data_IF_765967511768
#
_entry.id   IF_765967511768
#
_cell.length_a   1.000
_cell.length_b   1.000
_cell.length_c   1.000
_cell.angle_alpha   90.00
_cell.angle_beta   90.00
_cell.angle_gamma   90.00
#
_symmetry.space_group_name_H-M   'P 1'
#
loop_
_entity.id
_entity.type
_entity.pdbx_description
1 polymer ?
#
# COMPACT_ATOMS: atom_id res chain seq x y z
N UNK A 1 -11.35 39.38 13.33
CA UNK A 1 -11.95 37.92 12.94
C UNK A 1 -11.62 37.69 12.21
N UNK A 2 -10.93 36.58 11.67
CA UNK A 2 -11.24 35.96 10.49
C UNK A 2 -11.18 34.18 11.15
N UNK A 3 -12.00 33.67 10.56
CA UNK A 3 -12.71 32.19 10.68
C UNK A 3 -12.48 31.37 9.47
N UNK A 4 -11.26 30.45 9.75
CA UNK A 4 -11.53 29.11 9.57
C UNK A 4 -11.26 28.79 7.51
N UNK A 5 -10.09 28.37 7.24
CA UNK A 5 -10.30 28.09 5.78
C UNK A 5 -10.19 26.59 6.46
N UNK A 6 -10.75 25.74 6.61
CA UNK A 6 -11.25 24.50 7.45
C UNK A 6 -11.73 23.87 6.69
N UNK A 7 -11.81 23.20 5.56
CA UNK A 7 -12.33 22.20 4.62
C UNK A 7 -12.45 21.65 3.45
N UNK A 8 -12.08 22.77 2.54
CA UNK A 8 -12.47 21.91 1.48
C UNK A 8 -11.99 20.82 0.94
N UNK A 9 -10.46 20.23 1.48
CA UNK A 9 -9.67 19.52 1.31
C UNK A 9 -9.86 18.02 1.91
N UNK A 10 -10.34 18.34 3.44
CA UNK A 10 -10.84 17.23 4.13
C UNK A 10 -12.15 16.28 3.27
N UNK A 11 -13.07 17.02 2.85
CA UNK A 11 -14.23 16.21 1.97
C UNK A 11 -14.37 15.89 0.42
N UNK A 12 -12.92 16.52 0.28
CA UNK A 12 -12.91 15.21 -1.12
C UNK A 12 -11.90 14.11 -0.66
N UNK A 13 -11.19 13.82 0.27
CA UNK A 13 -10.75 12.81 0.91
C UNK A 13 -11.69 11.89 1.13
N UNK A 14 -12.69 12.27 1.94
CA UNK A 14 -13.85 11.45 2.74
C UNK A 14 -14.62 11.11 1.21
N UNK A 15 -14.72 12.11 0.61
CA UNK A 15 -15.87 11.47 -0.60
C UNK A 15 -15.13 9.96 -1.40
N UNK A 16 -13.34 10.46 -1.92
CA UNK A 16 -12.52 9.52 -2.33
C UNK A 16 -12.72 7.90 -1.59
N UNK A 17 -12.73 8.35 0.03
CA UNK A 17 -12.82 6.91 0.29
C UNK A 17 -14.19 5.90 0.33
N UNK A 18 -15.39 7.08 0.23
CA UNK A 18 -16.44 6.68 0.01
C UNK A 18 -16.39 5.72 -1.28
N UNK A 19 -16.55 6.77 -2.60
CA UNK A 19 -16.56 5.87 -3.53
C UNK A 19 -15.79 4.61 -3.61
N UNK A 20 -14.55 4.59 -2.84
CA UNK A 20 -13.79 3.70 -2.83
C UNK A 20 -14.83 2.34 -2.22
N UNK A 21 -15.06 2.36 -1.49
CA UNK A 21 -16.17 1.39 -0.39
C UNK A 21 -17.12 1.25 -1.50
N UNK A 22 -17.74 2.03 -1.82
CA UNK A 22 -19.15 1.60 -3.16
C UNK A 22 -18.44 1.00 -4.24
N UNK A 23 -17.41 0.48 -4.21
CA UNK A 23 -16.70 -0.38 -5.82
C UNK A 23 -16.18 -1.82 -5.35
N UNK A 24 -16.20 -1.75 -3.93
CA UNK A 24 -16.00 -2.92 -3.30
C UNK A 24 -17.06 -3.88 -3.04
N UNK A 25 -16.62 -5.26 -3.49
CA UNK A 25 -17.66 -6.27 -3.94
C UNK A 25 -18.77 -6.63 -1.84
N UNK A 26 -19.56 -7.14 -1.89
CA UNK A 26 -20.39 -6.71 -1.00
C UNK A 26 -20.00 -8.22 0.14
N UNK A 27 -19.00 -9.13 0.02
CA UNK A 27 -18.62 -9.95 0.87
C UNK A 27 -17.06 -9.59 1.41
N UNK A 28 -16.79 -8.94 1.38
CA UNK A 28 -15.27 -8.26 1.94
C UNK A 28 -15.52 -8.03 3.24
N UNK A 29 -14.27 -8.37 4.35
CA UNK A 29 -14.38 -7.94 5.48
C UNK A 29 -13.73 -6.31 6.00
N UNK A 30 -13.55 -6.18 7.19
CA UNK A 30 -13.10 -5.01 7.46
C UNK A 30 -11.43 -4.97 7.07
N UNK A 31 -10.77 -6.21 7.50
CA UNK A 31 -9.47 -6.10 7.05
C UNK A 31 -9.30 -6.38 5.61
N UNK A 32 -10.06 -6.49 4.93
CA UNK A 32 -9.74 -6.16 3.11
C UNK A 32 -10.23 -5.06 2.39
N UNK A 33 -11.15 -3.67 3.07
CA UNK A 33 -11.17 -2.63 3.38
C UNK A 33 -9.61 -2.01 3.68
N UNK A 34 -9.54 -2.30 5.18
CA UNK A 34 -8.45 -1.62 5.68
C UNK A 34 -6.64 -1.93 4.73
N UNK A 35 -6.68 -3.42 4.33
CA UNK A 35 -5.85 -3.44 3.18
C UNK A 35 -5.62 -2.64 1.77
N UNK A 36 -6.68 -2.55 1.62
CA UNK A 36 -7.12 -1.72 0.14
C UNK A 36 -6.82 -0.16 0.20
N UNK A 37 -7.34 0.44 1.24
CA UNK A 37 -6.81 1.65 1.94
C UNK A 37 -5.38 1.91 1.79
N UNK A 38 -4.47 0.97 2.61
CA UNK A 38 -3.34 0.74 2.81
C UNK A 38 -2.16 0.72 1.16
N UNK A 39 -3.04 0.11 0.21
CA UNK A 39 -2.95 -0.10 -0.53
C UNK A 39 -2.69 1.22 -1.54
N UNK A 40 -3.94 1.86 -2.09
CA UNK A 40 -4.15 3.41 -2.44
C UNK A 40 -3.24 4.31 -1.59
N UNK A 41 -2.91 4.01 -0.40
CA UNK A 41 -2.63 5.48 0.34
C UNK A 41 -1.11 5.62 -0.70
N UNK A 42 -0.27 3.84 -0.49
CA UNK A 42 0.88 3.68 -0.72
C UNK A 42 1.36 4.04 -2.46
N UNK A 43 0.28 3.45 -3.04
CA UNK A 43 0.60 4.03 -5.19
C UNK A 43 0.38 5.39 -5.15
N UNK A 44 -0.61 6.01 -4.11
CA UNK A 44 -0.67 7.49 -4.14
C UNK A 44 0.55 8.03 -3.90
N UNK A 45 1.45 8.15 -2.62
CA UNK A 45 2.49 8.13 -2.24
C UNK A 45 3.61 8.50 -3.14
N UNK A 46 3.31 6.72 -3.96
CA UNK A 46 4.57 6.59 -4.77
C UNK A 46 4.42 7.66 -5.88
N UNK A 47 3.35 7.42 -6.70
CA UNK A 47 3.18 8.22 -8.03
C UNK A 47 3.40 10.00 -7.65
N UNK A 48 3.17 10.54 -6.35
CA UNK A 48 3.46 11.69 -6.29
C UNK A 48 5.26 11.87 -6.01
N UNK A 49 5.72 10.74 -5.10
CA UNK A 49 7.48 10.85 -5.36
C UNK A 49 8.14 10.64 -6.45
N UNK A 50 7.22 9.90 -7.41
CA UNK A 50 7.68 10.00 -8.93
C UNK A 50 7.53 11.46 -9.80
N UNK A 51 6.22 11.76 -9.22
CA UNK A 51 6.43 13.31 -10.55
C UNK A 51 7.03 14.55 -9.17
N UNK A 52 7.47 14.33 -8.41
CA UNK A 52 8.75 14.90 -7.42
C UNK A 52 9.85 14.66 -7.71
N UNK A 53 10.20 13.63 -8.63
CA UNK A 53 11.66 13.45 -9.54
C UNK A 53 12.16 12.53 -8.34
N UNK A 54 11.65 11.69 -7.63
CA UNK A 54 12.25 11.08 -5.94
C UNK A 54 12.43 9.61 -6.71
N UNK A 55 12.14 8.84 -8.17
CA UNK A 55 11.99 7.66 -8.60
C UNK A 55 13.10 7.32 -8.38
N UNK A 56 13.56 5.69 -8.14
CA UNK A 56 14.70 5.03 -8.31
C UNK A 56 14.80 4.44 -9.44
N UNK A 57 15.83 4.45 -10.10
CA UNK A 57 16.54 3.79 -11.19
C UNK A 57 16.39 2.61 -11.27
N UNK A 58 16.34 1.98 -12.58
CA UNK A 58 15.86 0.54 -13.02
C UNK A 58 16.97 -0.71 -11.93
N UNK A 59 17.82 0.00 -12.38
CA UNK A 59 19.17 -1.09 -11.41
C UNK A 59 19.45 -1.24 -9.92
N UNK A 60 18.42 0.08 -9.30
CA UNK A 60 18.57 0.06 -7.92
C UNK A 60 16.81 -0.64 -7.34
N UNK A 61 16.19 -0.24 -8.63
CA UNK A 61 14.87 -1.24 -8.35
C UNK A 61 14.83 -2.73 -8.61
N UNK A 62 15.43 -3.36 -9.30
CA UNK A 62 16.26 -4.64 -9.29
C UNK A 62 16.88 -5.17 -8.23
N UNK A 63 18.00 -4.30 -8.01
CA UNK A 63 18.72 -4.87 -6.46
C UNK A 63 17.73 -4.78 -5.14
N UNK A 64 16.92 -3.62 -4.96
CA UNK A 64 15.46 -4.25 -4.15
C UNK A 64 15.03 -5.04 -3.77
N UNK A 65 14.52 -5.39 -4.99
CA UNK A 65 13.37 -6.79 -5.54
C UNK A 65 14.00 -7.87 -5.22
N UNK A 66 15.76 -8.23 -5.95
CA UNK A 66 16.47 -9.51 -5.65
C UNK A 66 16.54 -9.86 -4.31
N UNK A 67 16.94 -8.39 -3.33
CA UNK A 67 16.64 -8.67 -1.82
C UNK A 67 15.45 -9.53 -1.21
N UNK A 68 14.65 -8.91 -1.60
CA UNK A 68 13.20 -9.29 -0.93
C UNK A 68 13.12 -10.49 -1.34
N UNK A 69 12.77 -11.25 -2.99
CA UNK A 69 12.88 -12.76 -3.52
C UNK A 69 14.09 -13.59 -2.44
N UNK A 70 15.17 -12.77 -2.61
CA UNK A 70 15.93 -13.51 -1.17
C UNK A 70 15.62 -13.79 -0.02
N UNK A 71 15.19 -12.91 0.62
CA UNK A 71 14.27 -13.05 2.46
C UNK A 71 12.94 -13.73 2.11
N UNK A 72 12.25 -13.68 1.43
CA UNK A 72 10.98 -14.85 1.23
C UNK A 72 11.38 -16.22 1.03
N UNK A 73 12.74 -16.19 -0.36
CA UNK A 73 13.07 -17.41 -0.03
C UNK A 73 13.45 -18.43 0.77
N UNK A 74 14.11 -17.57 1.77
CA UNK A 74 14.73 -17.91 3.10
C UNK A 74 13.94 -18.38 3.97
N UNK A 75 12.84 -17.15 4.01
CA UNK A 75 11.53 -17.86 5.06
C UNK A 75 10.99 -19.23 4.73
N UNK A 76 10.46 -19.67 3.66
CA UNK A 76 10.17 -20.66 3.30
C UNK A 76 11.33 -22.24 3.57
N UNK A 77 12.32 -21.75 3.43
CA UNK A 77 13.32 -22.75 3.74
C UNK A 77 13.45 -23.21 4.95
N UNK A 78 13.32 -22.24 5.77
CA UNK A 78 13.41 -22.23 7.49
C UNK A 78 12.08 -22.40 8.14
N UNK A 79 11.11 -22.39 7.49
CA UNK A 79 9.55 -22.51 7.60
C UNK A 79 9.52 -24.32 7.28
N UNK A 80 10.41 -24.89 5.86
CA UNK A 80 10.14 -26.63 5.81
C UNK A 80 11.47 -26.94 6.29
N UNK A 81 12.10 -27.09 7.01
CA UNK A 81 13.45 -27.58 7.89
C UNK A 81 12.59 -27.74 9.74
N UNK A 82 12.06 -26.35 10.12
CA UNK A 82 11.21 -26.60 11.07
C UNK A 82 9.74 -27.25 11.21
N UNK A 83 9.06 -27.51 10.15
CA UNK A 83 8.16 -27.99 9.72
C UNK A 83 7.91 -29.53 9.48
N UNK A 84 8.73 -29.94 9.92
CA UNK A 84 8.89 -31.52 10.26
C UNK A 84 7.32 -31.96 10.29
N UNK A 85 6.53 -32.90 9.40
CA UNK A 85 5.75 -33.28 9.59
C UNK A 85 5.24 -33.94 10.70
N UNK A 86 3.97 -33.15 11.85
CA UNK A 86 3.46 -33.51 12.64
C UNK A 86 1.74 -33.75 11.81
#
# INVERSE_FOLDING_TARGET
MHYIVINRDKAKIKEKVIKMIEELPEDITVSDVMAELYFRQNVDGGLKELDEGKGTSHEEAKKRLSRWLTYGARLLSDDLVEGGFR
#
